data_IF_512257515617
#
_entry.id   IF_512257515617
#
_cell.length_a   1.000
_cell.length_b   1.000
_cell.length_c   1.000
_cell.angle_alpha   90.00
_cell.angle_beta   90.00
_cell.angle_gamma   90.00
#
_symmetry.space_group_name_H-M   'P 1'
#
loop_
_entity.id
_entity.type
_entity.pdbx_description
1 polymer ?
#
# COMPACT_ATOMS: atom_id res chain seq x y z
N UNK A 1 4.21 55.70 -22.98
CA UNK A 1 3.47 54.71 -22.17
C UNK A 1 3.06 53.42 -22.63
N UNK A 2 3.12 53.07 -23.56
CA UNK A 2 3.06 51.35 -24.12
C UNK A 2 4.69 50.52 -23.97
N UNK A 3 5.52 51.09 -23.39
CA UNK A 3 7.01 50.35 -23.08
C UNK A 3 6.76 49.98 -22.09
N UNK A 4 6.50 50.72 -20.71
CA UNK A 4 5.96 50.70 -19.28
C UNK A 4 4.99 49.38 -19.09
N UNK A 5 4.46 49.34 -20.37
CA UNK A 5 3.10 48.52 -19.79
C UNK A 5 3.48 46.82 -20.64
N UNK A 6 4.70 46.75 -21.33
CA UNK A 6 5.33 45.87 -22.10
C UNK A 6 6.17 45.33 -20.90
N UNK A 7 6.57 45.81 -20.26
CA UNK A 7 7.60 45.07 -19.06
C UNK A 7 7.03 45.19 -17.67
N UNK A 8 5.37 45.66 -17.77
CA UNK A 8 5.23 44.82 -16.87
C UNK A 8 4.56 43.69 -17.05
N UNK A 9 3.95 43.32 -18.08
CA UNK A 9 3.22 42.28 -18.88
C UNK A 9 4.66 41.08 -19.04
N UNK A 10 5.84 41.37 -18.80
CA UNK A 10 7.15 40.30 -19.16
C UNK A 10 7.51 40.33 -17.58
N UNK A 11 7.31 41.05 -16.67
CA UNK A 11 7.41 40.74 -15.64
C UNK A 11 6.56 39.82 -14.84
N UNK A 12 5.49 40.27 -15.18
CA UNK A 12 3.84 38.80 -14.75
C UNK A 12 4.01 37.65 -15.06
N UNK A 13 4.74 37.52 -16.61
CA UNK A 13 5.11 35.68 -17.02
C UNK A 13 6.25 35.18 -16.25
N UNK A 14 7.41 36.24 -15.65
CA UNK A 14 8.24 35.65 -15.07
C UNK A 14 7.80 35.34 -13.70
N UNK A 15 7.03 34.98 -13.56
CA UNK A 15 6.43 34.87 -11.85
C UNK A 15 5.82 33.50 -12.09
N UNK A 16 5.43 32.98 -12.46
CA UNK A 16 4.76 31.25 -13.08
C UNK A 16 6.03 30.57 -12.46
N UNK A 17 6.16 30.52 -11.09
CA UNK A 17 6.77 30.01 -10.02
C UNK A 17 6.13 28.70 -10.73
N UNK A 18 7.21 27.65 -11.86
CA UNK A 18 7.32 26.06 -12.19
C UNK A 18 6.99 25.18 -10.28
N UNK A 19 5.96 25.26 -10.25
CA UNK A 19 6.23 24.37 -9.30
C UNK A 19 6.29 22.92 -9.57
N UNK A 20 7.60 22.04 -9.40
CA UNK A 20 7.92 21.36 -10.21
C UNK A 20 7.55 19.74 -8.47
N UNK A 21 6.46 19.60 -9.34
CA UNK A 21 5.46 18.60 -8.27
C UNK A 21 6.28 17.45 -8.91
N UNK A 22 7.54 16.94 -8.01
CA UNK A 22 8.19 15.55 -7.80
C UNK A 22 6.61 14.93 -8.21
N UNK A 23 6.39 14.29 -9.01
CA UNK A 23 5.88 12.83 -8.88
C UNK A 23 6.15 11.92 -7.57
N UNK A 24 4.85 11.68 -6.85
CA UNK A 24 5.50 10.14 -5.75
C UNK A 24 6.21 9.10 -6.22
N UNK A 25 7.02 8.89 -6.14
CA UNK A 25 7.62 7.60 -6.76
C UNK A 25 8.06 6.79 -4.89
N UNK A 26 7.77 5.87 -4.69
CA UNK A 26 8.01 4.90 -3.83
C UNK A 26 9.40 4.42 -4.09
N UNK A 27 9.91 4.37 -3.36
CA UNK A 27 11.40 3.50 -2.93
C UNK A 27 10.76 1.83 -2.92
N UNK A 28 10.15 1.55 -2.41
CA UNK A 28 9.32 0.03 -2.70
C UNK A 28 7.90 0.10 -2.94
N UNK A 29 7.63 -0.90 -4.02
CA UNK A 29 6.20 -0.50 -5.12
C UNK A 29 6.24 -1.84 -5.31
N UNK A 30 5.55 -2.80 -4.24
CA UNK A 30 4.74 -4.11 -4.57
C UNK A 30 3.79 -4.42 -4.98
N UNK A 31 3.25 -4.46 -5.93
CA UNK A 31 1.50 -4.67 -6.30
C UNK A 31 1.60 -6.35 -6.65
N UNK A 32 0.89 -6.96 -5.94
CA UNK A 32 0.65 -8.50 -6.00
C UNK A 32 -0.69 -8.71 -6.60
N UNK A 33 -1.03 -9.30 -7.42
CA UNK A 33 -2.25 -10.04 -8.51
C UNK A 33 -2.52 -11.54 -7.76
N UNK A 34 -3.14 -11.72 -6.31
CA UNK A 34 -3.33 -12.96 -5.89
C UNK A 34 -4.43 -13.78 -6.38
N UNK A 35 -3.69 -15.45 -6.25
CA UNK A 35 -4.53 -16.20 -6.94
C UNK A 35 -4.74 -15.84 -8.92
N UNK A 36 -3.74 -14.95 -9.17
CA UNK A 36 -3.45 -15.40 -10.56
C UNK A 36 -2.47 -15.97 -10.85
N UNK A 37 -2.44 -16.52 -12.39
CA UNK A 37 -1.19 -16.88 -13.28
C UNK A 37 -0.34 -15.97 -13.83
N UNK A 38 -1.10 -15.04 -14.04
CA UNK A 38 -1.10 -13.50 -14.66
C UNK A 38 -1.03 -12.16 -14.06
N UNK A 39 -0.11 -11.31 -14.46
CA UNK A 39 0.15 -9.87 -14.52
C UNK A 39 -1.30 -9.08 -14.73
N UNK A 40 -1.93 -8.67 -13.71
CA UNK A 40 -2.82 -7.74 -14.12
C UNK A 40 -2.37 -6.23 -13.94
N UNK A 41 -3.10 -5.43 -15.23
CA UNK A 41 -3.41 -3.83 -15.03
C UNK A 41 -4.48 -2.89 -14.73
N UNK A 42 -4.20 -2.74 -13.35
CA UNK A 42 -5.35 -1.48 -12.91
C UNK A 42 -4.47 -0.36 -13.15
N UNK A 43 -6.20 0.77 -13.23
CA UNK A 43 -5.68 2.29 -13.45
C UNK A 43 -3.91 2.70 -13.94
N UNK A 44 -3.55 2.26 -15.10
CA UNK A 44 -2.06 1.95 -15.37
C UNK A 44 -1.12 1.53 -14.71
N UNK A 45 -1.52 0.58 -13.28
CA UNK A 45 -0.57 0.03 -12.35
C UNK A 45 -0.45 -1.53 -12.73
N UNK A 46 1.18 -2.00 -12.90
CA UNK A 46 1.02 -3.65 -13.07
C UNK A 46 1.05 -4.11 -11.52
N UNK A 47 0.09 -5.15 -11.62
CA UNK A 47 -0.15 -6.00 -10.56
C UNK A 47 0.78 -7.28 -10.71
N UNK A 48 1.49 -7.66 -10.11
CA UNK A 48 2.35 -8.81 -10.35
C UNK A 48 1.62 -10.16 -10.11
N UNK A 49 1.86 -11.02 -10.80
CA UNK A 49 1.41 -12.59 -10.56
C UNK A 49 1.84 -12.99 -8.96
N UNK A 50 0.87 -13.92 -8.05
CA UNK A 50 1.38 -14.49 -7.06
C UNK A 50 1.49 -15.93 -7.44
N UNK A 51 1.88 -16.44 -8.77
CA UNK A 51 2.23 -17.86 -9.35
C UNK A 51 3.84 -18.34 -8.99
N UNK A 52 4.14 -19.48 -7.96
CA UNK A 52 4.99 -19.58 -7.76
C UNK A 52 6.15 -20.45 -9.07
N UNK A 53 5.70 -20.91 -10.15
CA UNK A 53 6.29 -21.26 -11.07
C UNK A 53 7.13 -20.46 -12.31
N UNK A 54 7.32 -19.26 -11.98
CA UNK A 54 7.71 -18.33 -12.87
C UNK A 54 8.74 -17.58 -12.40
N UNK A 55 8.71 -17.23 -11.18
CA UNK A 55 9.60 -16.27 -10.88
C UNK A 55 10.12 -16.77 -9.54
N UNK A 56 11.46 -16.46 -8.95
CA UNK A 56 12.55 -17.19 -8.19
C UNK A 56 12.03 -15.52 -7.23
N UNK A 57 12.10 -15.52 -5.98
CA UNK A 57 11.57 -14.25 -5.02
C UNK A 57 10.20 -14.08 -4.96
N UNK A 58 8.84 -14.68 -5.48
CA UNK A 58 7.38 -14.62 -5.38
C UNK A 58 7.71 -14.15 -3.75
N UNK A 59 6.52 -12.92 -3.41
CA UNK A 59 6.21 -12.85 -1.89
C UNK A 59 6.00 -14.23 -1.42
N UNK A 60 5.09 -14.67 -1.80
CA UNK A 60 4.33 -16.04 -1.45
C UNK A 60 5.30 -17.12 -0.88
N UNK A 61 5.50 -17.31 0.46
CA UNK A 61 6.10 -18.15 1.04
C UNK A 61 4.86 -18.83 2.22
N UNK A 62 4.55 -19.93 1.42
CA UNK A 62 3.35 -21.14 1.75
C UNK A 62 4.20 -22.36 2.00
N UNK A 63 3.37 -22.49 3.12
CA UNK A 63 4.17 -24.32 4.17
C UNK A 63 3.31 -25.04 3.41
N UNK A 64 1.83 -24.73 2.84
CA UNK A 64 0.92 -25.58 2.57
C UNK A 64 0.39 -25.32 0.93
N UNK A 65 -0.28 -26.40 0.64
CA UNK A 65 -1.78 -26.00 -0.92
C UNK A 65 -2.59 -25.07 -0.14
N UNK A 66 -1.68 -23.50 -0.88
CA UNK A 66 -2.95 -22.72 -1.11
C UNK A 66 -3.62 -23.00 -2.36
N UNK A 67 -5.01 -22.08 -2.67
CA UNK A 67 -5.81 -23.16 -3.70
C UNK A 67 -6.13 -21.50 -4.48
N UNK A 68 -5.84 -20.94 -6.05
CA UNK A 68 -6.28 -20.16 -6.57
C UNK A 68 -7.63 -20.29 -7.08
N UNK A 69 -8.18 -19.38 -6.88
CA UNK A 69 -10.03 -19.67 -7.44
C UNK A 69 -10.06 -17.94 -8.54
N UNK A 70 -10.64 -18.54 -9.28
CA UNK A 70 -10.46 -17.52 -10.45
C UNK A 70 -12.18 -17.65 -10.78
N UNK A 71 -12.88 -15.75 -10.26
CA UNK A 71 -14.44 -16.06 -10.76
C UNK A 71 -14.42 -15.97 -12.57
N UNK A 72 -15.28 -17.18 -13.01
CA UNK A 72 -15.60 -17.10 -14.09
C UNK A 72 -16.12 -16.39 -15.14
N UNK A 73 -17.36 -15.68 -14.00
CA UNK A 73 -18.01 -14.53 -14.94
C UNK A 73 -18.52 -13.41 -13.92
N UNK A 74 -17.04 -12.46 -14.27
CA UNK A 74 -16.80 -11.30 -13.58
C UNK A 74 -17.86 -10.40 -14.54
N UNK A 75 -18.42 -9.26 -13.38
CA UNK A 75 -18.67 -8.53 -13.42
C UNK A 75 -18.15 -7.29 -14.80
N UNK A 76 -18.76 -6.98 -16.26
CA UNK A 76 -18.00 -6.05 -17.02
C UNK A 76 -17.41 -5.21 -16.44
N UNK A 77 -17.51 -4.14 -15.46
CA UNK A 77 -17.09 -3.02 -15.19
C UNK A 77 -15.93 -3.32 -13.58
N UNK A 78 -15.69 -4.92 -13.64
CA UNK A 78 -14.63 -5.17 -12.28
C UNK A 78 -13.47 -5.03 -12.87
N UNK A 79 -12.55 -4.65 -12.11
CA UNK A 79 -11.00 -4.37 -12.29
C UNK A 79 -10.31 -5.71 -11.96
N UNK A 80 -9.12 -6.20 -13.14
CA UNK A 80 -8.85 -7.46 -13.00
C UNK A 80 -8.44 -8.22 -11.49
N UNK A 81 -7.87 -7.11 -11.15
CA UNK A 81 -7.07 -7.69 -9.79
C UNK A 81 -8.50 -8.60 -9.13
N UNK A 82 -9.76 -8.05 -9.05
CA UNK A 82 -10.73 -8.81 -8.37
C UNK A 82 -11.57 -10.19 -8.89
N UNK A 83 -10.99 -10.91 -10.35
CA UNK A 83 -10.85 -11.65 -10.66
C UNK A 83 -10.86 -13.04 -10.45
N UNK A 84 -9.60 -12.76 -9.40
CA UNK A 84 -8.87 -14.05 -8.55
C UNK A 84 -8.61 -13.65 -6.90
N UNK A 85 -8.42 -14.94 -6.57
CA UNK A 85 -8.32 -14.98 -5.18
C UNK A 85 -7.27 -15.89 -5.17
N UNK A 86 -6.56 -15.78 -3.49
CA UNK A 86 -5.80 -16.73 -3.16
C UNK A 86 -6.41 -17.29 -1.99
N UNK A 87 -6.25 -18.15 -1.93
CA UNK A 87 -7.28 -18.91 -0.30
C UNK A 87 -6.20 -19.87 0.41
N UNK A 88 -6.60 -19.91 1.70
CA UNK A 88 -5.96 -20.17 2.81
C UNK A 88 -6.82 -20.80 3.51
N UNK A 89 -6.35 -22.11 4.02
CA UNK A 89 -7.25 -23.32 4.46
C UNK A 89 -5.96 -23.10 6.06
N UNK A 90 -4.91 -23.05 5.93
CA UNK A 90 -3.80 -22.83 6.72
C UNK A 90 -3.24 -21.49 6.85
N UNK A 91 -2.40 -21.26 8.16
CA UNK A 91 -1.48 -19.89 8.22
C UNK A 91 -0.44 -20.08 7.18
N UNK A 92 -0.25 -19.15 6.51
CA UNK A 92 0.29 -18.66 5.44
C UNK A 92 0.49 -17.21 5.25
N UNK A 93 1.91 -16.87 4.68
CA UNK A 93 2.74 -15.54 4.91
C UNK A 93 3.11 -15.42 2.96
N UNK A 94 2.71 -14.18 3.23
CA UNK A 94 3.77 -12.91 1.78
C UNK A 94 4.98 -12.48 2.94
N UNK A 95 6.34 -12.55 2.38
CA UNK A 95 7.35 -12.08 2.41
C UNK A 95 7.60 -10.90 1.59
N UNK A 96 7.71 -9.47 1.88
CA UNK A 96 7.99 -8.75 0.68
C UNK A 96 9.49 -8.27 1.05
N UNK A 97 10.30 -7.78 0.16
CA UNK A 97 11.52 -7.65 0.17
C UNK A 97 11.49 -5.25 0.75
N UNK A 98 11.94 -5.29 1.81
CA UNK A 98 12.01 -3.70 1.76
C UNK A 98 13.36 -3.26 1.22
N UNK A 99 13.32 -2.12 0.73
CA UNK A 99 14.90 -1.66 0.38
C UNK A 99 15.01 -0.30 1.25
N UNK A 100 14.04 0.38 2.00
CA UNK A 100 14.25 1.36 2.59
C UNK A 100 13.57 1.34 4.04
N UNK A 101 14.06 0.83 4.84
CA UNK A 101 13.36 0.64 6.22
C UNK A 101 12.77 2.29 6.43
N UNK A 102 11.36 2.27 7.06
CA UNK A 102 10.84 3.18 7.41
C UNK A 102 9.20 3.06 7.14
N UNK A 103 8.49 4.00 7.31
CA UNK A 103 6.63 3.84 7.00
C UNK A 103 6.30 3.40 5.86
N UNK A 104 5.60 2.24 5.94
CA UNK A 104 5.32 1.71 4.51
C UNK A 104 3.72 2.03 4.47
N UNK A 105 2.72 2.11 3.44
CA UNK A 105 1.39 1.92 3.15
C UNK A 105 1.24 0.55 3.01
N UNK A 106 0.80 -0.36 3.69
CA UNK A 106 0.32 -1.59 3.02
C UNK A 106 -1.42 -1.93 2.72
N UNK A 107 -1.39 -1.99 1.83
CA UNK A 107 -2.98 -1.76 1.06
C UNK A 107 -3.31 -3.08 0.63
N UNK A 108 -4.62 -3.85 1.55
CA UNK A 108 -5.19 -5.04 1.09
C UNK A 108 -6.36 -4.88 0.43
N UNK A 109 -6.77 -6.00 -0.67
CA UNK A 109 -7.75 -6.13 -1.06
C UNK A 109 -8.29 -8.01 -0.08
N UNK A 110 -9.20 -7.74 0.51
CA UNK A 110 -9.45 -8.65 0.91
C UNK A 110 -10.64 -8.51 2.26
N UNK A 111 -11.55 -9.23 2.30
CA UNK A 111 -12.26 -10.14 3.50
C UNK A 111 -11.62 -10.78 4.24
N UNK A 112 -11.01 -10.44 5.23
CA UNK A 112 -9.68 -10.95 6.28
C UNK A 112 -9.96 -10.19 7.96
N UNK A 113 -9.91 -11.12 9.10
CA UNK A 113 -8.56 -10.99 9.89
C UNK A 113 -8.35 -11.87 11.30
N UNK A 114 -6.90 -12.10 11.60
CA UNK A 114 -6.25 -11.01 12.52
C UNK A 114 -4.73 -11.21 12.67
N UNK A 115 -3.52 -10.89 12.95
CA UNK A 115 -3.76 -9.07 13.82
C UNK A 115 -3.99 -8.08 13.34
N UNK A 116 -5.38 -7.60 14.27
CA UNK A 116 -6.24 -6.85 13.89
C UNK A 116 -5.82 -5.49 12.97
N UNK A 117 -6.02 -5.37 12.23
CA UNK A 117 -6.46 -4.60 10.79
C UNK A 117 -7.91 -4.87 10.72
N UNK A 118 -8.39 -5.77 10.91
CA UNK A 118 -10.03 -5.94 10.70
C UNK A 118 -10.22 -7.36 11.38
N UNK A 119 -11.16 -7.89 11.57
CA UNK A 119 -11.48 -9.57 12.35
C UNK A 119 -12.84 -10.19 12.10
N UNK A 120 -12.92 -11.39 12.47
CA UNK A 120 -14.37 -12.30 12.70
C UNK A 120 -15.64 -11.29 11.40
N UNK A 121 -14.90 -11.60 10.22
CA UNK A 121 -15.63 -10.43 9.43
C UNK A 121 -16.27 -11.96 8.23
N UNK A 122 -17.61 -10.94 7.91
CA UNK A 122 -18.41 -12.03 6.81
C UNK A 122 -18.53 -11.02 5.48
N UNK A 123 -18.58 -10.73 4.84
CA UNK A 123 -18.80 -10.05 3.24
C UNK A 123 -19.40 -10.38 2.36
N UNK A 124 -20.70 -9.29 1.92
CA UNK A 124 -21.12 -9.41 0.45
C UNK A 124 -20.66 -8.66 -0.58
N UNK A 125 -19.85 -7.76 -0.37
CA UNK A 125 -18.78 -6.64 -1.67
C UNK A 125 -17.12 -6.71 -1.15
N UNK A 126 -16.76 -6.02 -2.37
CA UNK A 126 -15.73 -5.67 -2.26
C UNK A 126 -15.28 -4.63 -1.01
N UNK A 127 -14.23 -4.91 -0.27
CA UNK A 127 -13.67 -4.53 1.00
C UNK A 127 -11.98 -4.14 0.21
N UNK A 128 -11.42 -2.70 0.82
CA UNK A 128 -10.50 -2.23 0.38
C UNK A 128 -9.61 -1.79 1.90
N UNK A 129 -8.80 -1.77 2.53
CA UNK A 129 -8.12 -1.35 3.46
C UNK A 129 -6.48 -0.81 3.70
N UNK A 130 -6.35 -0.20 4.18
CA UNK A 130 -4.84 0.71 4.01
C UNK A 130 -4.58 1.01 5.34
N UNK A 131 -2.84 0.74 5.84
CA UNK A 131 -2.69 0.98 7.00
C UNK A 131 -0.86 1.60 6.53
N UNK A 132 -0.37 2.10 7.15
CA UNK A 132 0.30 2.75 7.74
C UNK A 132 1.50 2.00 8.72
N UNK A 133 2.61 1.16 7.90
CA UNK A 133 3.62 0.42 9.16
C UNK A 133 4.54 0.49 9.15
N UNK A 134 5.05 0.89 10.18
CA UNK A 134 6.59 1.17 10.36
C UNK A 134 7.57 -0.10 10.56
N UNK A 135 8.51 -0.52 9.21
CA UNK A 135 8.88 -1.73 8.91
C UNK A 135 10.78 -1.34 8.98
N UNK A 136 11.29 -1.81 10.23
CA UNK A 136 12.54 -2.09 10.51
C UNK A 136 13.48 -2.85 9.73
N UNK A 137 13.20 -4.10 9.22
CA UNK A 137 13.77 -4.94 8.48
C UNK A 137 13.84 -4.96 7.28
N UNK A 138 14.77 -5.29 6.20
CA UNK A 138 14.53 -5.82 4.89
C UNK A 138 13.52 -6.30 4.55
N UNK A 139 12.31 -6.83 5.41
CA UNK A 139 11.15 -7.74 4.79
C UNK A 139 9.83 -7.10 5.41
N UNK A 140 8.83 -7.38 4.65
CA UNK A 140 7.70 -7.03 5.33
C UNK A 140 6.61 -8.35 5.44
N UNK A 141 6.51 -9.13 6.30
CA UNK A 141 5.98 -10.34 6.33
C UNK A 141 4.35 -10.18 6.96
N UNK A 142 3.35 -10.35 5.48
CA UNK A 142 2.21 -10.70 6.27
C UNK A 142 1.85 -12.28 6.12
N UNK A 143 0.65 -11.95 7.56
CA UNK A 143 0.64 -13.29 7.57
C UNK A 143 -1.23 -13.56 7.38
N UNK A 144 -1.61 -14.59 6.45
CA UNK A 144 -3.18 -14.99 6.63
C UNK A 144 -3.13 -15.88 7.46
N UNK A 145 -4.33 -15.71 8.74
CA UNK A 145 -4.63 -17.13 9.68
C UNK A 145 -6.52 -16.98 9.44
N UNK A 146 -6.84 -17.86 9.10
CA UNK A 146 -8.05 -18.51 8.94
C UNK A 146 -8.62 -18.63 10.72
N UNK A 147 -9.46 -17.99 10.89
CA UNK A 147 -9.88 -17.68 12.56
C UNK A 147 -10.40 -19.08 12.85
N UNK A 148 -10.69 -20.13 12.14
CA UNK A 148 -11.19 -21.65 13.06
C UNK A 148 -11.12 -22.77 11.74
N UNK A 149 -10.70 -23.56 12.32
CA UNK A 149 -10.54 -25.06 11.49
C UNK A 149 -11.62 -24.85 10.69
N UNK A 150 -11.91 -25.22 9.44
CA UNK A 150 -12.96 -25.34 8.07
C UNK A 150 -13.05 -23.75 7.59
N UNK A 151 -13.00 -22.76 8.28
CA UNK A 151 -12.79 -21.25 7.59
C UNK A 151 -11.85 -20.91 6.61
N UNK A 152 -11.87 -20.13 5.93
CA UNK A 152 -11.32 -19.90 5.02
C UNK A 152 -10.40 -18.62 5.10
N UNK A 153 -9.22 -17.97 4.57
CA UNK A 153 -8.89 -16.54 4.65
C UNK A 153 -8.46 -16.61 2.86
N UNK A 154 -8.99 -15.45 2.38
CA UNK A 154 -8.61 -15.63 1.27
C UNK A 154 -8.16 -13.63 1.04
N UNK A 155 -7.03 -13.75 -0.30
CA UNK A 155 -7.16 -11.97 -0.65
C UNK A 155 -7.39 -11.86 -1.97
N UNK A 156 -6.98 -10.91 -2.64
CA UNK A 156 -7.35 -10.81 -4.18
C UNK A 156 -5.91 -10.14 -4.52
N UNK A 157 -5.60 -9.46 -3.61
CA UNK A 157 -4.52 -8.15 -4.06
C UNK A 157 -3.90 -7.76 -2.65
N UNK A 158 -2.75 -7.14 -2.98
CA UNK A 158 -1.44 -6.37 -1.97
C UNK A 158 -1.16 -5.37 -2.50
N UNK A 159 -0.82 -4.58 -1.66
CA UNK A 159 -0.08 -3.40 -2.29
C UNK A 159 0.63 -2.58 -1.06
N UNK A 160 2.33 -2.52 -1.27
CA UNK A 160 3.09 -2.38 -0.21
C UNK A 160 3.84 -1.07 -0.95
N UNK A 161 3.41 0.38 -0.62
CA UNK A 161 4.24 1.54 -0.66
C UNK A 161 4.96 1.75 0.07
N UNK A 162 6.25 2.18 -0.54
CA UNK A 162 6.98 3.54 0.74
C UNK A 162 5.73 4.23 0.87
N UNK A 163 5.77 5.01 2.31
CA UNK A 163 5.55 6.02 2.56
C UNK A 163 6.07 7.60 2.19
N UNK A 164 5.86 8.30 2.16
CA UNK A 164 6.67 9.91 1.86
C UNK A 164 7.09 10.00 3.57
N UNK A 165 8.67 10.30 3.45
CA UNK A 165 9.40 10.75 4.91
C UNK A 165 8.71 11.51 5.94
N UNK A 166 7.62 12.85 5.17
CA UNK A 166 6.98 13.93 5.71
C UNK A 166 5.78 13.68 5.82
N UNK A 167 5.28 12.12 5.76
CA UNK A 167 3.73 12.08 5.84
C UNK A 167 3.16 12.12 7.67
N UNK A 168 3.84 11.74 8.22
CA UNK A 168 3.38 11.62 9.44
C UNK A 168 5.02 12.87 10.32
N UNK A 169 4.30 13.68 10.81
CA UNK A 169 4.48 15.54 10.67
C UNK A 169 5.69 14.38 11.88
N UNK A 170 6.91 15.05 12.25
CA UNK A 170 7.83 14.72 14.02
C UNK A 170 6.77 16.24 15.03
N UNK A 171 5.98 16.86 14.59
CA UNK A 171 5.31 18.18 15.00
C UNK A 171 4.12 17.66 15.44
N UNK A 172 3.38 17.59 16.70
CA UNK A 172 2.20 17.42 16.92
C UNK A 172 2.09 18.74 17.60
N UNK A 173 0.51 19.20 16.94
CA UNK A 173 -0.50 20.39 17.91
C UNK A 173 -0.53 19.49 19.05
N UNK A 174 -0.63 20.78 19.91
CA UNK A 174 -0.85 20.33 21.23
C UNK A 174 -2.72 21.46 20.77
N UNK A 175 -3.58 20.23 21.33
CA UNK A 175 -4.93 21.00 20.68
C UNK A 175 -5.51 21.16 22.86
N UNK A 176 -5.03 22.54 23.11
CA UNK A 176 -5.62 22.96 24.34
C UNK A 176 -6.73 23.61 24.01
N UNK A 177 -7.77 23.65 25.03
CA UNK A 177 -9.11 24.46 24.34
C UNK A 177 -8.73 25.51 25.29
N UNK A 178 -8.69 26.11 24.10
CA UNK A 178 -7.58 28.06 24.43
C UNK A 178 -6.23 27.88 24.19
N UNK A 179 -5.82 29.16 23.57
CA UNK A 179 -4.34 29.11 23.13
C UNK A 179 -3.49 27.80 22.40
N UNK A 180 -3.24 28.37 21.00
CA UNK A 180 -2.31 27.69 20.69
C UNK A 180 -0.64 27.76 20.48
N UNK A 181 -0.33 27.18 21.05
CA UNK A 181 1.39 27.22 21.20
C UNK A 181 2.10 25.70 20.46
N UNK A 182 3.13 25.93 19.75
CA UNK A 182 4.35 25.25 19.00
C UNK A 182 5.15 25.20 20.09
N UNK A 183 5.31 23.83 20.66
CA UNK A 183 6.20 23.16 21.06
C UNK A 183 7.05 22.10 20.15
N UNK A 184 8.50 22.15 20.06
CA UNK A 184 9.12 20.98 18.73
C UNK A 184 10.21 20.77 19.56
N UNK A 185 9.87 19.33 19.94
CA UNK A 185 11.15 18.40 20.82
C UNK A 185 12.13 17.86 19.80
N UNK A 186 13.52 17.86 20.74
CA UNK A 186 14.19 18.04 19.63
C UNK A 186 14.96 16.60 19.90
N UNK A 187 15.74 16.05 18.96
CA UNK A 187 15.88 14.94 18.23
C UNK A 187 16.64 14.21 19.84
N UNK A 188 16.10 13.06 19.90
CA UNK A 188 16.52 12.11 20.83
C UNK A 188 17.98 11.16 20.56
N UNK A 189 18.95 12.07 20.49
CA UNK A 189 20.72 11.11 20.01
C UNK A 189 20.75 9.94 21.15
N UNK A 190 20.28 8.44 20.31
CA UNK A 190 20.91 7.24 21.27
C UNK A 190 22.04 6.96 20.64
N UNK A 191 23.28 7.14 21.33
CA UNK A 191 24.51 6.54 21.81
C UNK A 191 24.02 5.36 22.03
N UNK A 192 25.20 4.29 21.76
CA UNK A 192 26.21 3.84 21.21
C UNK A 192 25.81 2.72 20.01
#
# INVERSE_FOLDING_TARGET
>A
MGTLLLFLLAFSFSFFSTFSFSPFSPVDNHLINCGSSLDAAVDARRFVSDFHYSNPGTPLQSSALTTALCNGSPGSNSPQIYHTARVFRKPSRYAVEIKEPGTHMARFHVLVDNYVALSNFTVSDTLVKEYLVWVSQNKLVITIVPTQKGKLGFVNGIEVLSAPKDLIPDTATLVRDGEEKRESYGELNYSE
#
